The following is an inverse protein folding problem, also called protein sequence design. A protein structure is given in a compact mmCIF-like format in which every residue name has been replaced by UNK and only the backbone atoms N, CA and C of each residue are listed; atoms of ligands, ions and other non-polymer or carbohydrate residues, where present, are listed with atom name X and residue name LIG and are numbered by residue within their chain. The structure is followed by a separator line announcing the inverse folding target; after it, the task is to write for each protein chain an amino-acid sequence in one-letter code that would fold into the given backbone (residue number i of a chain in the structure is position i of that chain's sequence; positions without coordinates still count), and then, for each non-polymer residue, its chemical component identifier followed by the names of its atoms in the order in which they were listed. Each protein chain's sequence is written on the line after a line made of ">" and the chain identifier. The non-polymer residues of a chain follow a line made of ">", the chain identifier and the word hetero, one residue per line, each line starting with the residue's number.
data_IF_797783299946
#
_entry.id   IF_797783299946
#
_cell.length_a   1.000
_cell.length_b   1.000
_cell.length_c   1.000
_cell.angle_alpha   90.00
_cell.angle_beta   90.00
_cell.angle_gamma   90.00
#
_symmetry.space_group_name_H-M   'P 1'
#
loop_
_entity.id
_entity.type
_entity.pdbx_description
1 polymer ?
#
# COMPACT_ATOMS: atom_id res chain seq x y z
N UNK A 1 19.00 22.61 -17.84
CA UNK A 1 18.79 20.76 -17.54
C UNK A 1 17.82 21.61 -16.83
N UNK A 2 16.70 21.36 -17.35
CA UNK A 2 15.66 21.59 -16.35
C UNK A 2 15.01 20.33 -15.40
N UNK A 3 14.98 20.07 -14.11
CA UNK A 3 14.66 19.35 -13.39
C UNK A 3 13.47 19.90 -12.94
N UNK A 4 12.76 19.35 -14.10
CA UNK A 4 11.11 19.68 -13.41
C UNK A 4 11.03 18.85 -11.82
N UNK A 5 10.93 19.80 -11.03
CA UNK A 5 10.26 19.88 -9.78
C UNK A 5 8.81 19.22 -9.67
N UNK A 6 8.66 18.17 -9.86
CA UNK A 6 7.84 17.26 -9.45
C UNK A 6 7.57 17.82 -8.09
N UNK A 7 6.41 18.26 -8.54
CA UNK A 7 6.00 19.13 -7.14
C UNK A 7 5.27 18.59 -6.31
N UNK A 8 5.59 18.31 -5.21
CA UNK A 8 5.33 17.20 -4.16
C UNK A 8 3.78 17.58 -3.75
N UNK A 9 2.77 16.62 -4.44
CA UNK A 9 1.23 16.94 -4.06
C UNK A 9 0.73 16.95 -2.33
N UNK A 10 0.14 18.54 -2.20
CA UNK A 10 0.21 19.05 -0.78
C UNK A 10 -0.33 18.28 0.50
N UNK A 11 -1.01 16.97 -0.39
CA UNK A 11 -1.69 16.03 0.36
C UNK A 11 -0.82 15.10 0.54
N UNK A 12 0.84 14.88 0.20
CA UNK A 12 1.94 14.10 0.44
C UNK A 12 2.79 14.88 1.51
N UNK A 13 2.21 16.16 1.52
CA UNK A 13 3.31 17.07 2.31
C UNK A 13 2.45 16.92 3.75
N UNK A 14 0.91 17.54 3.43
CA UNK A 14 0.40 16.93 4.77
C UNK A 14 0.48 15.67 5.35
N UNK A 15 0.47 14.98 4.86
CA UNK A 15 0.55 13.12 5.40
C UNK A 15 2.07 13.17 5.64
N UNK A 16 3.15 13.75 5.55
CA UNK A 16 4.54 14.15 6.03
C UNK A 16 4.48 15.49 7.26
N UNK A 17 3.82 16.20 6.67
CA UNK A 17 3.57 16.70 8.24
C UNK A 17 2.69 16.26 9.54
N UNK A 18 1.74 15.62 9.10
CA UNK A 18 1.04 14.62 10.15
C UNK A 18 2.22 13.69 10.87
N UNK A 19 3.24 13.17 10.60
CA UNK A 19 4.10 12.21 10.87
C UNK A 19 5.43 13.11 11.22
N UNK A 20 5.65 13.78 10.89
CA UNK A 20 6.78 14.90 11.79
C UNK A 20 6.00 15.51 13.19
N UNK A 21 4.72 15.28 13.17
CA UNK A 21 3.57 15.94 14.48
C UNK A 21 4.32 14.93 15.64
N UNK A 22 4.15 13.65 15.23
CA UNK A 22 4.32 12.73 16.61
C UNK A 22 5.88 12.91 16.66
N UNK A 23 6.82 13.33 15.73
CA UNK A 23 7.83 13.79 16.50
C UNK A 23 8.03 14.39 17.36
N UNK A 24 7.43 16.26 17.73
CA UNK A 24 7.22 16.72 18.17
C UNK A 24 6.41 16.28 19.85
N UNK A 25 6.15 14.84 19.67
CA UNK A 25 5.64 14.94 21.11
C UNK A 25 6.91 14.08 22.15
N UNK A 26 7.08 15.31 23.30
CA UNK A 26 8.32 14.97 24.42
C UNK A 26 8.39 14.26 25.26
N UNK A 27 6.89 13.67 25.10
CA UNK A 27 6.96 12.36 25.64
C UNK A 27 7.32 10.84 25.03
N UNK A 28 8.06 10.38 25.56
CA UNK A 28 8.44 8.48 24.35
C UNK A 28 7.49 7.48 24.70
N UNK A 29 6.68 7.91 25.56
CA UNK A 29 6.08 6.57 26.27
C UNK A 29 4.48 7.12 25.23
N UNK A 30 4.09 8.16 25.25
CA UNK A 30 3.26 9.06 24.56
C UNK A 30 3.30 9.01 23.15
N UNK A 31 4.10 9.45 22.46
CA UNK A 31 5.14 8.90 21.58
C UNK A 31 4.71 7.83 20.26
N UNK A 32 5.51 6.77 21.59
CA UNK A 32 5.21 5.23 21.06
C UNK A 32 3.51 5.14 20.82
N UNK A 33 3.33 5.39 21.79
CA UNK A 33 1.23 4.72 21.47
C UNK A 33 0.72 5.59 20.40
N UNK A 34 1.10 6.92 20.32
CA UNK A 34 0.62 7.92 19.21
C UNK A 34 0.77 6.86 17.73
N UNK A 35 2.39 6.64 17.51
CA UNK A 35 2.87 6.01 16.44
C UNK A 35 2.27 4.52 16.43
N UNK A 36 1.86 3.69 17.31
CA UNK A 36 1.82 2.31 17.66
C UNK A 36 0.19 2.59 16.75
N UNK A 37 -0.51 3.23 17.68
CA UNK A 37 -1.80 3.19 16.83
C UNK A 37 -2.51 3.51 15.61
N UNK A 38 -1.32 4.50 14.88
CA UNK A 38 -1.17 5.27 13.53
C UNK A 38 -0.71 4.43 12.65
N UNK A 39 0.20 3.13 13.18
CA UNK A 39 0.62 1.96 12.68
C UNK A 39 -0.35 0.54 12.31
N UNK A 40 -1.22 0.97 13.15
CA UNK A 40 -2.26 -0.42 13.55
C UNK A 40 -3.28 0.20 12.45
N UNK A 41 -3.71 0.81 12.26
CA UNK A 41 -4.70 1.29 11.26
C UNK A 41 -3.93 2.01 10.18
N UNK A 42 -2.74 1.64 9.77
CA UNK A 42 -2.70 1.87 8.60
C UNK A 42 -2.67 1.28 7.49
N UNK A 43 -3.04 -0.35 7.69
CA UNK A 43 -3.85 -1.20 7.02
C UNK A 43 -5.11 -0.90 5.69
N UNK A 44 -5.81 -0.20 7.19
CA UNK A 44 -6.97 0.48 6.72
C UNK A 44 -6.89 1.39 5.68
N UNK A 45 -6.08 2.34 5.85
CA UNK A 45 -5.72 4.00 5.86
C UNK A 45 -4.71 3.56 3.96
N UNK A 46 -3.69 2.79 4.36
CA UNK A 46 -3.46 2.21 2.60
C UNK A 46 -4.38 1.66 1.98
N UNK A 47 -5.32 0.58 2.35
CA UNK A 47 -6.61 -0.03 1.92
C UNK A 47 -7.21 1.39 1.23
N UNK A 48 -7.76 1.99 1.51
CA UNK A 48 -8.85 3.59 1.16
C UNK A 48 -7.96 4.02 -0.08
N UNK A 49 -6.47 4.45 0.72
CA UNK A 49 -5.84 4.90 -0.34
C UNK A 49 -6.01 4.43 -1.95
N UNK A 50 -5.24 3.09 -1.63
CA UNK A 50 -5.61 2.02 -2.91
C UNK A 50 -7.00 2.12 -3.71
N UNK A 51 -8.18 1.93 -2.90
CA UNK A 51 -9.20 2.03 -3.40
C UNK A 51 -9.65 3.48 -4.60
N UNK A 52 -9.70 4.24 -3.63
CA UNK A 52 -9.21 5.87 -4.30
C UNK A 52 -8.51 5.97 -5.85
N UNK A 53 -7.21 5.55 -5.65
CA UNK A 53 -6.41 5.08 -6.61
C UNK A 53 -7.54 4.37 -7.68
N UNK A 54 -8.08 3.53 -7.49
CA UNK A 54 -8.43 2.52 -8.67
C UNK A 54 -9.58 3.24 -9.34
N UNK A 55 -10.64 3.60 -8.19
CA UNK A 55 -11.83 4.61 -8.73
C UNK A 55 -11.13 5.93 -9.62
N UNK A 56 -10.38 5.91 -9.36
CA UNK A 56 -9.79 7.36 -10.37
C UNK A 56 -8.86 6.92 -11.44
N UNK A 57 -8.37 5.88 -11.67
CA UNK A 57 -7.99 4.70 -12.57
C UNK A 57 -9.31 4.64 -13.84
N UNK A 58 -10.37 4.02 -13.00
CA UNK A 58 -11.49 3.54 -13.50
C UNK A 58 -12.24 5.22 -14.26
N UNK A 59 -12.49 5.97 -13.46
CA UNK A 59 -12.70 7.38 -13.78
C UNK A 59 -11.93 7.45 -15.22
N UNK A 60 -10.57 7.90 -15.30
CA UNK A 60 -9.68 8.01 -16.31
C UNK A 60 -10.21 7.08 -17.81
N UNK A 61 -10.59 6.15 -16.97
CA UNK A 61 -11.10 5.30 -18.87
C UNK A 61 -12.29 5.17 -18.60
N UNK A 62 -12.93 5.43 -18.02
CA UNK A 62 -14.35 5.11 -18.87
C UNK A 62 -15.29 6.72 -18.41
N UNK A 63 -14.59 7.75 -18.00
CA UNK A 63 -15.32 9.09 -18.04
C UNK A 63 -14.76 9.76 -19.60
N UNK A 64 -12.97 10.03 -19.04
CA UNK A 64 -12.28 10.71 -19.87
C UNK A 64 -12.02 9.66 -21.06
N UNK A 65 -12.36 8.36 -21.23
CA UNK A 65 -12.39 7.47 -22.30
C UNK A 65 -10.29 6.99 -22.81
N UNK A 66 -9.43 8.09 -21.90
CA UNK A 66 -7.97 7.25 -21.84
C UNK A 66 -7.35 6.12 -21.75
N UNK A 67 -6.66 5.94 -22.75
CA UNK A 67 -5.97 4.64 -23.02
C UNK A 67 -5.03 4.19 -22.34
N UNK A 68 -4.54 3.12 -21.86
CA UNK A 68 -3.88 2.38 -20.78
C UNK A 68 -2.41 3.13 -20.77
N UNK A 69 -1.80 3.64 -22.06
CA UNK A 69 -0.48 4.30 -21.86
C UNK A 69 -0.76 5.25 -21.53
N UNK A 70 -1.77 5.89 -21.76
CA UNK A 70 -1.86 7.55 -21.11
C UNK A 70 -2.36 7.51 -19.42
N UNK A 71 -3.10 6.73 -19.15
CA UNK A 71 -3.08 6.39 -17.63
C UNK A 71 -1.71 6.39 -17.09
N UNK A 72 -1.53 5.48 -17.66
CA UNK A 72 0.31 4.32 -17.18
C UNK A 72 0.86 5.82 -16.95
N UNK A 73 1.12 6.94 -17.87
CA UNK A 73 1.78 8.09 -17.76
C UNK A 73 1.18 8.93 -16.85
N UNK A 74 -0.13 9.09 -16.64
CA UNK A 74 -0.23 9.90 -15.68
C UNK A 74 0.13 9.34 -14.03
N UNK A 75 0.22 7.85 -13.90
CA UNK A 75 0.35 7.37 -12.71
C UNK A 75 1.51 7.84 -12.16
N UNK A 76 2.40 7.34 -13.46
CA UNK A 76 3.64 7.50 -13.19
C UNK A 76 4.82 6.78 -13.92
N UNK A 77 5.68 6.61 -13.57
CA UNK A 77 6.47 5.30 -14.76
C UNK A 77 6.24 3.81 -13.93
N UNK A 78 5.10 3.20 -14.67
CA UNK A 78 4.28 2.28 -14.65
C UNK A 78 4.11 1.81 -16.17
N UNK A 79 3.83 0.39 -15.62
CA UNK A 79 3.47 -0.18 -17.55
C UNK A 79 2.08 -0.03 -17.42
N UNK A 80 1.59 0.13 -19.35
CA UNK A 80 0.17 -0.10 -19.25
C UNK A 80 -0.41 -1.38 -18.30
N UNK A 81 0.45 -2.27 -18.25
CA UNK A 81 -0.50 -3.49 -18.04
C UNK A 81 -0.32 -3.17 -16.37
N UNK A 82 0.49 -2.63 -16.31
CA UNK A 82 0.24 -2.31 -14.34
C UNK A 82 -0.68 -1.19 -13.77
N UNK A 83 -1.28 -0.55 -14.83
CA UNK A 83 -2.21 0.41 -15.14
C UNK A 83 -3.65 -0.26 -15.56
N UNK A 84 -3.83 -1.25 -15.81
CA UNK A 84 -4.93 -2.23 -16.48
C UNK A 84 -4.81 -3.13 -15.14
N UNK A 85 -3.93 -3.62 -14.07
CA UNK A 85 -4.15 -4.42 -12.76
C UNK A 85 -4.86 -3.55 -12.00
N UNK A 86 -3.51 -2.11 -11.68
CA UNK A 86 -4.69 -1.09 -10.60
C UNK A 86 -6.21 -1.13 -10.95
N UNK A 87 -6.66 -0.82 -12.21
CA UNK A 87 -7.70 -0.69 -12.30
C UNK A 87 -8.75 -1.94 -12.28
N UNK A 88 -8.42 -2.77 -11.78
CA UNK A 88 -8.88 -4.18 -11.60
C UNK A 88 -9.03 -4.72 -10.28
N UNK A 89 -8.02 -4.04 -9.16
CA UNK A 89 -7.90 -3.94 -8.28
C UNK A 89 -6.68 -4.82 -7.61
N UNK A 90 -5.99 -5.40 -8.61
CA UNK A 90 -4.95 -6.18 -8.73
C UNK A 90 -3.78 -6.15 -8.24
N UNK A 91 -3.02 -6.68 -6.65
CA UNK A 91 -2.15 -6.46 -6.26
C UNK A 91 -1.19 -7.09 -6.63
N UNK A 92 0.56 -7.06 -7.06
CA UNK A 92 1.28 -7.39 -7.73
C UNK A 92 1.71 -8.41 -7.09
N UNK A 93 1.60 -9.68 -7.45
CA UNK A 93 1.46 -11.53 -7.04
C UNK A 93 2.46 -11.63 -5.92
N UNK A 94 2.36 -11.10 -4.64
CA UNK A 94 2.82 -11.62 -3.89
C UNK A 94 1.98 -12.43 -2.77
N UNK A 95 1.01 -13.68 -3.21
CA UNK A 95 1.01 -14.60 -2.70
C UNK A 95 0.86 -14.56 -1.65
N UNK A 96 -0.52 -14.29 -0.40
CA UNK A 96 0.40 -14.72 1.35
C UNK A 96 0.75 -16.70 0.91
N UNK A 97 1.54 -17.34 1.43
CA UNK A 97 1.81 -19.06 1.18
C UNK A 97 0.29 -19.29 1.90
N UNK A 98 -0.27 -19.83 1.36
CA UNK A 98 -1.82 -20.63 1.90
C UNK A 98 -1.03 -21.16 2.99
N UNK A 99 -1.42 -20.61 4.59
CA UNK A 99 -1.29 -21.41 5.89
C UNK A 99 -2.06 -22.98 5.77
N UNK A 100 -0.94 -24.02 5.47
CA UNK A 100 -1.33 -25.31 5.09
C UNK A 100 -2.03 -25.79 6.34
N UNK A 101 -3.10 -26.29 6.41
CA UNK A 101 -3.97 -26.95 7.80
C UNK A 101 -3.63 -28.35 7.25
N UNK A 102 -2.54 -29.18 8.02
CA UNK A 102 -3.10 -30.65 7.92
C UNK A 102 -1.89 -30.89 9.19
N UNK A 103 -2.95 -31.30 10.52
CA UNK A 103 -2.43 -32.35 11.28
C UNK A 103 -2.42 -33.78 10.64
N UNK A 104 -1.10 -34.18 11.45
CA UNK A 104 -0.51 -35.75 11.33
C UNK A 104 -0.62 -35.58 12.81
N UNK A 105 -1.42 -36.32 13.17
CA UNK A 105 -1.44 -37.35 14.46
C UNK A 105 -0.68 -38.49 14.18
N UNK A 106 0.01 -39.23 15.16
CA UNK A 106 0.55 -40.30 14.92
C UNK A 106 1.85 -40.90 15.91
N UNK A 107 2.34 -40.73 17.04
CA UNK A 107 3.17 -41.57 18.30
C UNK A 107 3.56 -42.16 17.06
N UNK A 108 4.87 -43.58 17.70
CA UNK A 108 5.08 -43.26 18.86
C UNK A 108 6.93 -43.38 19.14
N UNK A 109 7.42 -43.24 20.14
CA UNK A 109 9.21 -43.58 20.37
C UNK A 109 9.00 -44.71 20.17
N UNK A 110 10.62 -45.47 19.94
CA UNK A 110 11.89 -45.99 21.15
C UNK A 110 12.44 -46.06 20.32
N UNK A 111 13.80 -46.41 21.05
CA UNK A 111 14.56 -45.99 22.47
C UNK A 111 16.12 -46.61 22.07
N UNK A 112 17.11 -45.69 22.53
CA UNK A 112 18.35 -45.75 23.15
C UNK A 112 19.31 -46.69 22.34
N UNK A 113 20.26 -46.24 22.29
CA UNK A 113 22.00 -46.94 22.81
C UNK A 113 22.77 -45.84 23.12
#
# INVERSE_FOLDING_TARGET
>A
MAEESKEVPEEVTRLREAIAAFALIEDDAACTAAVSEALREWPDLHSELRQLREDRVNALRQKQRKTWPEIAAIIGEVTPERAQQISKGLRGTKRPEAKNPRKKQGTPEPPTE
#
